data_IF_242879349864
#
_entry.id   IF_242879349864
#
_cell.length_a   1.000
_cell.length_b   1.000
_cell.length_c   1.000
_cell.angle_alpha   90.00
_cell.angle_beta   90.00
_cell.angle_gamma   90.00
#
_symmetry.space_group_name_H-M   'P 1'
#
loop_
_entity.id
_entity.type
_entity.pdbx_description
1 polymer ?
#
# COMPACT_ATOMS: atom_id res chain seq x y z
N UNK A 1 24.02 -8.26 -25.45
CA UNK A 1 24.69 -8.50 -24.01
C UNK A 1 24.40 -7.71 -23.14
N UNK A 2 23.46 -8.24 -22.77
CA UNK A 2 22.07 -7.89 -21.45
C UNK A 2 23.18 -7.72 -20.19
N UNK A 3 23.97 -7.18 -19.95
CA UNK A 3 24.96 -6.66 -18.63
C UNK A 3 24.77 -5.69 -18.45
N UNK A 4 23.70 -5.30 -18.18
CA UNK A 4 23.49 -3.91 -17.90
C UNK A 4 23.54 -3.89 -16.00
N UNK A 5 24.30 -3.66 -15.30
CA UNK A 5 23.84 -3.80 -13.69
C UNK A 5 22.93 -3.23 -12.97
N UNK A 6 22.00 -2.45 -13.74
CA UNK A 6 20.74 -1.87 -13.53
C UNK A 6 19.53 -3.44 -12.93
N UNK A 7 19.75 -4.04 -14.11
CA UNK A 7 18.77 -5.23 -14.09
C UNK A 7 19.34 -6.26 -12.80
N UNK A 8 18.96 -5.98 -11.45
CA UNK A 8 19.46 -7.13 -10.55
C UNK A 8 17.73 -7.79 -10.87
N UNK A 9 17.93 -9.38 -11.01
CA UNK A 9 17.26 -10.05 -11.23
C UNK A 9 17.37 -11.21 -10.11
N UNK A 10 16.36 -11.18 -8.90
CA UNK A 10 16.25 -11.75 -8.14
C UNK A 10 15.49 -13.14 -8.12
N UNK A 11 16.12 -14.73 -7.66
CA UNK A 11 14.98 -15.64 -7.50
C UNK A 11 14.06 -15.64 -6.45
N UNK A 12 13.03 -16.45 -6.53
CA UNK A 12 12.16 -17.30 -5.99
C UNK A 12 12.27 -16.59 -4.48
N UNK A 13 13.57 -17.56 -3.63
CA UNK A 13 14.14 -17.46 -2.59
C UNK A 13 14.54 -16.02 -2.18
N UNK A 14 14.66 -15.63 -3.08
CA UNK A 14 15.69 -14.09 -2.43
C UNK A 14 14.20 -12.90 -2.39
N UNK A 15 13.32 -13.07 -3.19
CA UNK A 15 11.84 -12.46 -3.09
C UNK A 15 10.84 -13.21 -2.05
N UNK A 16 10.76 -14.69 -1.62
CA UNK A 16 10.49 -14.52 -0.44
C UNK A 16 10.84 -13.58 0.90
N UNK A 17 13.07 -14.01 1.21
CA UNK A 17 13.03 -13.45 1.91
C UNK A 17 12.60 -11.92 2.43
N UNK A 18 12.95 -11.32 0.87
CA UNK A 18 12.63 -10.09 1.20
C UNK A 18 11.09 -9.46 1.94
N UNK A 19 10.11 -10.25 1.31
CA UNK A 19 9.05 -10.11 1.78
C UNK A 19 8.39 -10.56 3.28
N UNK A 20 9.54 -11.35 3.96
CA UNK A 20 9.37 -12.19 5.16
C UNK A 20 8.73 -13.36 5.03
N UNK A 21 8.66 -13.58 3.68
CA UNK A 21 7.44 -15.03 3.12
C UNK A 21 8.61 -16.17 4.09
N UNK A 22 7.56 -16.85 5.07
CA UNK A 22 7.82 -18.13 5.31
C UNK A 22 7.77 -18.86 3.76
N UNK A 23 8.80 -20.03 3.91
CA UNK A 23 9.11 -20.72 2.53
C UNK A 23 7.74 -21.09 1.73
N UNK A 24 6.98 -22.10 2.20
CA UNK A 24 5.50 -22.56 1.98
C UNK A 24 4.98 -21.52 1.44
N UNK A 25 4.50 -20.72 2.31
CA UNK A 25 3.61 -19.62 2.32
C UNK A 25 4.12 -18.21 0.97
N UNK A 26 5.94 -18.27 0.98
CA UNK A 26 6.22 -17.35 0.09
C UNK A 26 5.84 -18.09 -1.82
N UNK A 27 6.09 -19.57 -1.75
CA UNK A 27 6.06 -20.30 -3.22
C UNK A 27 4.39 -19.83 -3.55
N UNK A 28 3.62 -19.89 -2.56
CA UNK A 28 2.34 -19.77 -3.48
C UNK A 28 1.89 -17.96 -3.39
N UNK A 29 1.95 -17.21 -2.61
CA UNK A 29 2.39 -16.00 -2.60
C UNK A 29 2.81 -15.56 -4.57
N UNK A 30 3.96 -16.34 -4.09
CA UNK A 30 4.88 -16.37 -5.95
C UNK A 30 3.92 -16.37 -7.06
N UNK A 31 3.25 -17.64 -6.83
CA UNK A 31 2.15 -17.94 -7.39
C UNK A 31 0.71 -17.28 -7.67
N UNK A 32 0.57 -16.13 -6.95
CA UNK A 32 -0.40 -15.40 -6.66
C UNK A 32 0.21 -13.85 -7.53
N UNK A 33 -0.54 -14.05 -9.04
CA UNK A 33 0.08 -12.52 -9.87
C UNK A 33 -0.72 -11.70 -9.35
N UNK A 34 -1.79 -11.50 -8.31
CA UNK A 34 -1.94 -10.54 -7.69
C UNK A 34 -1.25 -10.02 -6.85
N UNK A 35 -0.49 -10.51 -6.16
CA UNK A 35 0.45 -10.26 -5.25
C UNK A 35 1.97 -9.57 -4.99
N UNK A 36 2.26 -10.21 -6.59
CA UNK A 36 3.88 -10.34 -7.07
C UNK A 36 3.52 -10.39 -8.82
N UNK A 37 4.13 -8.92 -9.01
CA UNK A 37 4.03 -8.82 -10.74
C UNK A 37 4.76 -10.52 -11.50
N UNK A 38 4.69 -10.82 -12.64
CA UNK A 38 4.94 -11.94 -12.99
C UNK A 38 6.46 -11.71 -13.66
N UNK A 39 7.21 -13.18 -13.59
CA UNK A 39 8.21 -12.67 -13.56
C UNK A 39 9.16 -12.86 -15.20
N UNK A 40 9.79 -12.08 -15.47
CA UNK A 40 10.21 -11.74 -16.70
C UNK A 40 10.16 -12.27 -17.55
N UNK A 41 9.62 -12.12 -19.05
CA UNK A 41 9.36 -13.09 -20.28
C UNK A 41 10.61 -13.93 -20.47
N UNK A 42 11.82 -13.09 -20.44
CA UNK A 42 12.85 -14.15 -20.61
C UNK A 42 13.51 -15.30 -19.53
N UNK A 43 12.74 -15.15 -18.05
CA UNK A 43 13.44 -16.10 -17.35
C UNK A 43 12.13 -16.34 -16.25
N UNK A 44 11.42 -17.40 -16.25
CA UNK A 44 9.73 -17.46 -15.60
C UNK A 44 9.85 -18.04 -14.47
N UNK A 45 11.50 -18.49 -13.93
CA UNK A 45 12.00 -17.92 -12.27
C UNK A 45 12.54 -17.14 -11.79
N UNK A 46 12.58 -15.87 -11.99
CA UNK A 46 13.48 -14.95 -12.06
C UNK A 46 12.34 -13.27 -12.13
N UNK A 47 12.50 -12.40 -11.11
CA UNK A 47 11.93 -11.05 -10.79
C UNK A 47 12.94 -9.81 -10.96
N UNK A 48 12.91 -9.13 -11.29
CA UNK A 48 13.71 -8.01 -11.78
C UNK A 48 13.20 -7.10 -10.21
N UNK A 49 14.01 -6.75 -10.08
CA UNK A 49 14.00 -5.76 -8.63
C UNK A 49 13.37 -4.41 -8.99
N UNK A 50 13.77 -4.14 -10.04
CA UNK A 50 12.72 -2.41 -10.11
C UNK A 50 11.06 -2.80 -10.68
N UNK A 51 10.81 -3.88 -11.20
CA UNK A 51 9.40 -4.13 -11.60
C UNK A 51 8.86 -4.79 -9.99
N UNK A 52 9.68 -5.16 -9.24
CA UNK A 52 9.08 -5.20 -7.97
C UNK A 52 8.80 -4.15 -7.16
N UNK A 53 9.78 -2.75 -7.19
CA UNK A 53 10.09 -1.71 -6.58
C UNK A 53 8.98 -0.84 -7.16
N UNK A 54 8.51 -0.83 -8.72
CA UNK A 54 7.55 -0.02 -9.13
C UNK A 54 6.38 -0.74 -8.98
N UNK A 55 6.18 -2.06 -8.85
CA UNK A 55 4.58 -2.83 -8.37
C UNK A 55 4.51 -2.71 -7.03
N UNK A 56 5.77 -2.25 -5.95
CA UNK A 56 5.58 -1.96 -4.32
C UNK A 56 5.03 -0.42 -4.31
N UNK A 57 5.53 0.33 -4.74
CA UNK A 57 5.03 2.08 -5.11
C UNK A 57 3.75 2.08 -5.57
N UNK A 58 2.94 1.54 -6.69
CA UNK A 58 1.85 1.75 -7.04
C UNK A 58 0.82 0.65 -6.26
N UNK A 59 0.79 -0.40 -4.98
CA UNK A 59 0.26 -0.92 -4.37
C UNK A 59 0.06 0.29 -3.01
N UNK A 60 1.15 1.07 -2.54
CA UNK A 60 1.23 2.12 -1.55
C UNK A 60 0.15 3.01 -1.97
N UNK A 61 0.64 3.31 -3.39
CA UNK A 61 -0.70 4.55 -3.63
C UNK A 61 -1.62 4.28 -4.28
N UNK A 62 -2.23 3.31 -4.30
CA UNK A 62 -3.48 2.57 -4.47
C UNK A 62 -4.01 2.44 -2.85
N UNK A 63 -2.97 2.35 -1.70
CA UNK A 63 -3.47 2.21 -0.63
C UNK A 63 -3.79 3.28 0.07
N UNK A 64 -2.72 4.15 -0.08
CA UNK A 64 -3.20 6.10 0.10
C UNK A 64 -3.93 5.92 -0.78
N UNK A 65 -4.65 6.08 -1.81
CA UNK A 65 -5.39 6.20 -2.54
C UNK A 65 -7.06 5.79 -2.56
N UNK A 66 -7.18 4.51 -1.01
CA UNK A 66 -8.26 3.78 -0.83
C UNK A 66 -8.60 4.69 0.61
N UNK A 67 -7.29 4.92 1.45
CA UNK A 67 -7.48 5.72 2.35
C UNK A 67 -8.05 6.81 2.62
N UNK A 68 -7.46 7.77 0.81
CA UNK A 68 -8.15 8.93 1.14
C UNK A 68 -9.61 9.04 1.00
N UNK A 69 -9.87 7.90 0.29
CA UNK A 69 -11.49 7.73 -0.34
C UNK A 69 -12.45 7.32 1.20
N UNK A 70 -11.89 6.78 2.28
CA UNK A 70 -12.00 6.00 3.51
C UNK A 70 -12.31 7.57 4.47
N UNK A 71 -11.47 8.55 4.52
CA UNK A 71 -11.32 9.76 4.58
C UNK A 71 -12.42 10.50 4.38
N UNK A 72 -12.35 10.66 3.30
CA UNK A 72 -13.14 11.70 2.83
C UNK A 72 -14.93 11.96 3.18
N UNK A 73 -15.73 10.58 4.12
CA UNK A 73 -16.90 10.67 3.98
C UNK A 73 -16.83 11.93 5.28
N UNK A 74 -16.41 12.88 5.99
CA UNK A 74 -16.12 13.66 7.25
C UNK A 74 -15.78 15.10 6.32
N UNK A 75 -16.10 15.41 5.35
CA UNK A 75 -15.83 17.07 5.50
C UNK A 75 -17.60 17.76 5.48
N UNK A 76 -18.54 17.00 6.17
CA UNK A 76 -19.95 17.57 6.04
C UNK A 76 -19.44 17.93 7.64
N UNK A 77 -18.45 18.35 8.01
CA UNK A 77 -18.22 19.47 9.47
C UNK A 77 -19.63 20.20 9.71
N UNK A 78 -20.20 19.07 10.48
CA UNK A 78 -21.21 20.05 11.47
C UNK A 78 -20.34 20.30 12.69
N UNK A 79 -20.14 21.22 12.40
CA UNK A 79 -19.10 22.35 13.70
C UNK A 79 -19.90 21.40 14.88
N UNK A 80 -19.05 20.91 15.78
CA UNK A 80 -19.47 20.56 17.09
C UNK A 80 -20.04 21.57 17.89
N UNK A 81 -19.40 22.92 17.35
CA UNK A 81 -19.92 24.19 17.95
C UNK A 81 -21.66 23.82 17.91
N UNK A 82 -22.15 23.70 16.82
CA UNK A 82 -23.35 23.86 16.94
C UNK A 82 -24.26 22.49 17.14
N UNK A 83 -23.91 21.46 17.52
CA UNK A 83 -24.45 20.51 18.37
C UNK A 83 -23.88 20.52 19.88
N UNK A 84 -23.83 21.86 20.32
CA UNK A 84 -23.69 22.36 21.57
C UNK A 84 -24.52 23.24 21.90
N UNK A 85 -25.67 22.55 23.10
CA UNK A 85 -26.78 23.82 23.80
C UNK A 85 -26.31 25.30 24.04
N UNK A 86 -27.03 26.43 23.09
CA UNK A 86 -26.61 27.63 23.86
C UNK A 86 -26.45 27.61 25.17
N UNK A 87 -25.05 28.44 25.80
CA UNK A 87 -25.13 28.94 27.16
C UNK A 87 -25.95 29.54 27.43
N UNK A 88 -27.07 29.31 28.20
CA UNK A 88 -28.02 30.49 29.18
C UNK A 88 -27.03 31.47 29.60
N UNK A 89 -27.37 32.81 29.02
CA UNK A 89 -26.95 34.12 29.69
C UNK A 89 -27.90 34.20 30.81
N UNK A 90 -27.53 33.87 31.92
CA UNK A 90 -28.07 34.72 33.54
C UNK A 90 -27.38 35.69 33.40
N UNK A 91 -28.75 37.02 33.16
CA UNK A 91 -28.25 38.45 33.57
C UNK A 91 -28.10 38.05 35.31
N UNK A 92 -27.40 39.03 35.69
CA UNK A 92 -26.73 38.71 37.17
C UNK A 92 -27.44 40.25 37.78
N UNK A 93 -28.73 40.31 38.12
CA UNK A 93 -29.19 41.11 38.63
C UNK A 93 -27.76 41.76 39.79
N UNK A 94 -27.53 43.00 40.02
CA UNK A 94 -26.76 43.79 40.82
C UNK A 94 -27.97 44.19 41.88
#
# INVERSE_FOLDING_TARGET
MDDDPRHVFLHASDVIRRYDWGKTKGYQNLKDRSLVPPPVMTHPDRWRLDQLLTWEERRIALAEAALKVLVAPEREQVAIADLLPKPKRSPRSA
#
